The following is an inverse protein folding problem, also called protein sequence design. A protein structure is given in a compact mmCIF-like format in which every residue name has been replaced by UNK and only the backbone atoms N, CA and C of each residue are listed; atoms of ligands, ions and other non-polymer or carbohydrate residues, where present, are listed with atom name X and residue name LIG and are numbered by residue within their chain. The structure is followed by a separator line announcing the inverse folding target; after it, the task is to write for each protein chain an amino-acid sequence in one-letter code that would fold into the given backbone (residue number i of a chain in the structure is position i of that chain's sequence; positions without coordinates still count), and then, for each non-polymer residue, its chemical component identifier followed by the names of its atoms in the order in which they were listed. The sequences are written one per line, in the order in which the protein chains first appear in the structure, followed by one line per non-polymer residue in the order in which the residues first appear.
data_IF_885106277139
#
_entry.id   IF_885106277139
#
_cell.length_a   1.000
_cell.length_b   1.000
_cell.length_c   1.000
_cell.angle_alpha   90.00
_cell.angle_beta   90.00
_cell.angle_gamma   90.00
#
_symmetry.space_group_name_H-M   'P 1'
#
loop_
_entity.id
_entity.type
_entity.pdbx_description
1 polymer ?
#
# COMPACT_ATOMS: atom_id res chain seq x y z
N UNK A 1 -27.41 -54.66 60.79
CA UNK A 1 -28.49 -53.35 61.13
C UNK A 1 -28.57 -52.49 59.78
N UNK A 2 -29.62 -51.82 59.60
CA UNK A 2 -29.66 -50.63 58.66
C UNK A 2 -28.39 -50.25 58.49
N UNK A 3 -28.42 -49.22 57.76
CA UNK A 3 -28.50 -48.42 56.58
C UNK A 3 -27.81 -48.05 55.36
N UNK A 4 -27.99 -47.63 53.89
CA UNK A 4 -27.62 -46.83 52.84
C UNK A 4 -26.18 -46.10 52.93
N UNK A 5 -25.73 -46.31 51.54
CA UNK A 5 -26.72 -45.70 50.44
C UNK A 5 -25.59 -45.34 49.16
N UNK A 6 -26.00 -45.41 48.24
CA UNK A 6 -25.79 -44.35 46.45
C UNK A 6 -24.68 -43.58 46.53
N UNK A 7 -24.20 -43.68 45.43
CA UNK A 7 -24.38 -43.06 44.22
C UNK A 7 -22.71 -43.28 43.24
N UNK A 8 -22.40 -43.13 42.45
CA UNK A 8 -23.29 -43.42 40.95
C UNK A 8 -21.57 -43.86 39.87
N UNK A 9 -22.18 -44.83 38.72
CA UNK A 9 -21.47 -44.59 37.54
C UNK A 9 -21.22 -43.58 36.59
N UNK A 10 -20.19 -43.47 36.27
CA UNK A 10 -19.44 -42.87 34.56
C UNK A 10 -18.51 -43.45 33.67
N UNK A 11 -18.87 -44.15 33.21
CA UNK A 11 -17.98 -44.16 32.08
C UNK A 11 -17.91 -43.25 30.94
N UNK A 12 -16.23 -42.97 30.31
CA UNK A 12 -16.11 -42.49 29.25
C UNK A 12 -14.89 -42.68 28.12
N UNK A 13 -15.45 -42.68 27.10
CA UNK A 13 -14.47 -42.73 25.88
C UNK A 13 -13.14 -42.05 25.91
N UNK A 14 -12.25 -42.84 24.44
CA UNK A 14 -11.06 -42.17 24.30
C UNK A 14 -11.43 -40.84 23.42
N UNK A 15 -10.80 -40.12 23.61
CA UNK A 15 -10.58 -39.03 22.18
C UNK A 15 -9.22 -38.58 21.04
N UNK A 16 -9.31 -38.57 20.04
CA UNK A 16 -8.20 -38.19 19.72
C UNK A 16 -7.87 -36.69 19.60
N UNK A 17 -6.93 -36.08 19.92
CA UNK A 17 -6.48 -34.94 20.08
C UNK A 17 -5.74 -34.55 18.54
N UNK A 18 -6.35 -33.73 17.66
CA UNK A 18 -6.10 -33.08 16.92
C UNK A 18 -6.18 -31.91 16.89
N UNK A 19 -5.67 -31.33 17.46
CA UNK A 19 -5.64 -29.81 18.21
C UNK A 19 -4.54 -28.84 18.19
N UNK A 20 -3.78 -28.51 16.60
CA UNK A 20 -3.28 -27.75 15.46
C UNK A 20 -4.04 -26.05 15.99
N UNK A 21 -4.09 -25.84 16.94
CA UNK A 21 -5.09 -24.59 17.28
C UNK A 21 -3.67 -23.31 16.90
N UNK A 22 -4.06 -23.37 15.54
CA UNK A 22 -3.45 -22.02 14.74
C UNK A 22 -4.33 -20.87 15.26
N UNK A 23 -3.54 -20.07 16.36
CA UNK A 23 -3.44 -18.81 17.19
C UNK A 23 -3.98 -17.51 15.58
N UNK A 24 -5.55 -17.38 15.55
CA UNK A 24 -6.05 -16.91 14.91
C UNK A 24 -5.72 -15.24 15.00
N UNK A 25 -4.12 -14.52 15.21
CA UNK A 25 -4.07 -12.96 15.38
C UNK A 25 -5.12 -12.29 14.99
N UNK A 26 -6.13 -11.60 15.66
CA UNK A 26 -6.99 -10.91 15.57
C UNK A 26 -7.12 -9.74 14.87
N UNK A 27 -5.63 -9.31 15.38
CA UNK A 27 -5.70 -7.71 14.84
C UNK A 27 -5.92 -7.26 13.76
N UNK A 28 -7.45 -7.11 14.04
CA UNK A 28 -8.30 -6.09 13.15
C UNK A 28 -7.54 -6.07 11.58
N UNK A 29 -8.57 -7.10 10.79
CA UNK A 29 -9.15 -7.10 9.81
C UNK A 29 -9.96 -6.32 9.71
N UNK A 30 -9.69 -5.21 9.82
CA UNK A 30 -10.73 -3.92 9.37
C UNK A 30 -11.28 -3.72 8.08
N UNK A 31 -12.76 -3.17 7.73
CA UNK A 31 -12.77 -2.91 6.16
C UNK A 31 -12.22 -1.32 6.12
N UNK A 32 -11.85 -0.82 6.89
CA UNK A 32 -11.22 0.47 7.58
C UNK A 32 -9.68 0.78 6.91
N UNK A 33 -9.11 1.74 6.65
CA UNK A 33 -7.55 1.50 6.52
C UNK A 33 -7.55 1.96 7.99
N UNK A 34 -5.80 1.27 8.19
CA UNK A 34 -5.22 1.65 9.25
C UNK A 34 -5.13 3.40 9.71
N UNK A 35 -4.92 3.55 11.01
CA UNK A 35 -4.62 4.86 11.39
C UNK A 35 -3.56 5.85 10.43
N UNK A 36 -4.14 6.76 9.87
CA UNK A 36 -2.97 8.08 9.04
C UNK A 36 -2.89 6.83 8.13
N UNK A 37 -4.01 5.80 7.07
CA UNK A 37 -3.99 5.82 6.15
C UNK A 37 -5.81 6.55 5.32
N UNK A 38 -5.32 6.45 4.51
CA UNK A 38 -6.89 7.18 3.33
C UNK A 38 -7.06 6.23 2.63
N UNK A 39 -8.70 5.81 2.56
CA UNK A 39 -9.30 4.62 1.63
C UNK A 39 -9.95 5.65 0.49
N UNK A 40 -9.49 4.62 -0.64
CA UNK A 40 -9.11 5.41 -1.72
C UNK A 40 -9.65 4.12 -2.97
N UNK A 41 -11.02 3.83 -3.54
CA UNK A 41 -11.35 2.82 -4.62
C UNK A 41 -11.06 1.26 -4.30
N UNK A 42 -11.06 1.30 -2.39
CA UNK A 42 -10.82 -0.13 -2.58
C UNK A 42 -9.23 -0.37 -2.57
N UNK A 43 -8.55 0.74 -2.04
CA UNK A 43 -7.03 0.41 -1.37
C UNK A 43 -7.04 1.39 -0.32
N UNK A 44 -5.92 1.67 0.24
CA UNK A 44 -5.14 2.52 1.36
C UNK A 44 -4.27 3.52 0.97
N UNK A 45 -3.99 4.41 1.20
CA UNK A 45 -2.92 5.53 0.66
C UNK A 45 -2.19 6.09 2.41
N UNK A 46 -1.33 6.74 2.03
CA UNK A 46 -0.41 7.23 2.97
C UNK A 46 0.26 8.20 2.48
N UNK A 47 0.63 9.54 2.66
CA UNK A 47 1.66 10.73 1.78
C UNK A 47 2.84 10.29 2.98
N UNK A 48 3.93 10.17 2.97
CA UNK A 48 5.02 10.42 3.50
C UNK A 48 5.29 11.67 3.38
N UNK A 49 5.62 12.55 4.23
CA UNK A 49 6.36 13.73 4.33
C UNK A 49 7.84 14.16 4.37
N UNK A 50 7.95 13.11 5.32
CA UNK A 50 9.61 12.84 5.20
C UNK A 50 10.39 12.33 3.61
N UNK A 51 11.09 13.67 2.98
CA UNK A 51 11.87 13.17 2.00
C UNK A 51 13.21 12.86 1.74
N UNK A 52 12.83 11.36 0.93
CA UNK A 52 13.68 9.94 0.28
C UNK A 52 14.09 10.04 -1.03
N UNK A 53 15.02 9.58 -1.67
CA UNK A 53 15.41 9.20 -3.05
C UNK A 53 14.29 7.90 -2.97
N UNK A 54 13.97 7.54 -3.91
CA UNK A 54 12.58 6.61 -4.82
C UNK A 54 13.02 5.33 -4.18
N UNK A 55 14.40 4.77 -3.87
CA UNK A 55 14.87 3.39 -3.53
C UNK A 55 14.54 2.99 -1.74
N UNK A 56 14.96 4.77 -1.32
CA UNK A 56 14.44 4.68 0.18
C UNK A 56 12.71 4.74 0.45
N UNK A 57 12.19 5.30 -0.45
CA UNK A 57 10.47 5.61 -0.06
C UNK A 57 9.89 4.44 -0.35
N UNK A 58 10.34 3.62 -1.09
CA UNK A 58 10.01 2.56 -1.85
C UNK A 58 10.23 1.01 -0.28
N UNK A 59 11.61 1.33 0.22
CA UNK A 59 12.07 0.24 1.78
C UNK A 59 10.94 1.05 2.54
N UNK A 60 10.58 2.25 2.54
CA UNK A 60 9.98 2.57 3.84
C UNK A 60 8.44 1.98 3.75
N UNK A 61 7.82 2.26 2.35
CA UNK A 61 6.42 1.63 2.29
C UNK A 61 6.42 0.09 2.46
N UNK A 62 7.36 -0.54 2.03
CA UNK A 62 7.66 -1.86 2.45
C UNK A 62 7.45 -2.43 3.56
N UNK A 63 7.92 -2.06 4.68
CA UNK A 63 8.10 -1.70 6.04
C UNK A 63 6.66 -1.57 6.89
N UNK A 64 5.89 -1.10 5.77
CA UNK A 64 4.36 -0.71 6.14
C UNK A 64 3.45 -2.23 5.59
N UNK A 65 4.00 -2.59 5.26
CA UNK A 65 3.57 -4.02 4.17
C UNK A 65 2.55 -2.88 2.89
N UNK A 66 3.62 -2.11 2.24
CA UNK A 66 2.66 -1.72 1.07
C UNK A 66 3.74 -1.20 -0.13
N UNK A 67 3.52 -0.85 -1.13
CA UNK A 67 4.63 -0.05 -1.74
C UNK A 67 4.53 1.24 -2.29
N UNK A 68 5.34 2.04 -2.46
CA UNK A 68 5.19 3.06 -3.55
C UNK A 68 3.93 3.10 -4.41
N UNK A 69 3.09 4.00 -3.99
CA UNK A 69 1.39 4.18 -5.34
C UNK A 69 1.29 3.74 -6.71
N UNK A 70 1.10 2.77 -7.11
CA UNK A 70 0.18 2.29 -8.38
C UNK A 70 -0.77 3.56 -8.38
N UNK A 71 -1.23 4.12 -9.84
CA UNK A 71 -2.29 4.92 -10.08
C UNK A 71 -3.07 3.97 -11.42
N UNK A 72 -3.87 3.87 -11.34
CA UNK A 72 -4.74 2.50 -11.89
C UNK A 72 -5.85 3.64 -13.05
N UNK A 73 -6.50 5.01 -12.34
CA UNK A 73 -6.89 5.58 -13.14
C UNK A 73 -6.96 7.10 -12.77
N UNK A 74 -7.65 7.83 -13.58
CA UNK A 74 -7.68 9.95 -13.33
C UNK A 74 -8.20 9.58 -12.14
N UNK A 75 -9.54 9.08 -11.79
CA UNK A 75 -10.16 9.35 -10.48
C UNK A 75 -9.74 8.69 -8.90
N UNK A 76 -8.19 8.07 -9.35
CA UNK A 76 -7.38 7.90 -8.32
C UNK A 76 -6.72 8.71 -7.58
N UNK A 77 -6.04 9.05 -9.23
CA UNK A 77 -5.04 9.88 -9.14
C UNK A 77 -5.56 11.29 -8.36
N UNK A 78 -6.51 12.16 -8.93
CA UNK A 78 -6.95 13.35 -8.44
C UNK A 78 -7.47 13.22 -6.97
N UNK A 79 -7.68 12.04 -6.47
CA UNK A 79 -7.97 11.29 -4.69
C UNK A 79 -6.02 11.66 -4.19
N UNK A 80 -5.39 11.14 -4.60
CA UNK A 80 -3.77 11.11 -3.96
C UNK A 80 -3.33 12.17 -4.14
N UNK A 81 -3.97 13.30 -5.50
CA UNK A 81 -3.47 15.06 -5.23
C UNK A 81 -3.92 15.44 -4.48
N UNK A 82 -5.49 15.29 -3.63
CA UNK A 82 -5.86 15.85 -2.52
C UNK A 82 -5.35 15.50 -1.62
N UNK A 83 -5.27 14.16 -1.32
CA UNK A 83 -4.59 13.58 -0.19
C UNK A 83 -3.18 14.27 0.15
N UNK A 84 -2.27 14.82 -0.97
CA UNK A 84 -0.89 15.21 -1.14
C UNK A 84 -1.51 16.70 -0.55
N UNK A 85 -2.21 17.21 -1.12
CA UNK A 85 -2.90 18.94 -0.93
C UNK A 85 -2.74 19.13 0.91
N UNK A 86 -3.97 18.12 1.22
CA UNK A 86 -4.50 18.06 2.57
C UNK A 86 -3.56 17.69 3.37
N UNK A 87 -2.12 18.07 3.08
CA UNK A 87 -1.26 16.86 3.87
C UNK A 87 0.00 17.90 4.15
N UNK A 88 0.45 18.62 2.44
CA UNK A 88 1.88 19.50 2.80
C UNK A 88 1.13 20.89 2.55
N UNK A 89 -0.30 21.27 2.25
CA UNK A 89 -0.83 22.67 1.94
C UNK A 89 -0.34 23.13 0.53
N UNK A 90 -0.25 22.27 -0.19
CA UNK A 90 0.08 22.61 -2.05
C UNK A 90 0.33 20.71 -2.95
N UNK A 91 0.43 20.89 -3.99
CA UNK A 91 0.73 20.52 -5.11
C UNK A 91 1.81 19.59 -4.91
N UNK A 92 2.49 19.50 -3.96
CA UNK A 92 4.05 19.28 -3.42
C UNK A 92 4.81 17.62 -4.56
N UNK A 93 5.59 17.73 -5.56
CA UNK A 93 6.22 16.72 -6.33
C UNK A 93 6.45 16.26 -5.49
N UNK A 94 6.22 14.44 -5.38
CA UNK A 94 6.10 13.60 -4.90
C UNK A 94 6.36 11.96 -5.66
N UNK A 95 7.32 10.93 -4.65
CA UNK A 95 6.91 9.88 -5.56
C UNK A 95 6.08 9.24 -5.31
N UNK A 96 6.04 8.63 -6.67
CA UNK A 96 5.03 7.33 -6.91
C UNK A 96 5.78 5.88 -7.41
N UNK A 97 5.14 4.82 -7.71
CA UNK A 97 5.49 3.43 -7.99
C UNK A 97 6.32 3.22 -8.96
N UNK A 98 6.26 4.49 -10.24
CA UNK A 98 6.96 3.76 -11.36
C UNK A 98 7.97 3.94 -11.96
N UNK A 99 8.88 3.26 -12.28
CA UNK A 99 10.18 3.33 -12.78
C UNK A 99 10.31 2.24 -14.06
N UNK A 100 10.99 2.36 -14.72
CA UNK A 100 11.89 1.85 -15.71
C UNK A 100 12.94 1.68 -16.04
N UNK A 101 13.74 1.67 -14.66
CA UNK A 101 15.13 1.33 -14.23
C UNK A 101 15.68 -0.02 -14.49
N UNK A 102 14.49 -1.47 -14.82
CA UNK A 102 14.83 -2.37 -15.39
C UNK A 102 15.46 -2.30 -16.24
N UNK A 103 14.37 -1.62 -17.65
CA UNK A 103 14.81 -1.43 -19.08
C UNK A 103 13.98 -0.11 -19.51
N UNK A 104 14.86 0.82 -19.99
CA UNK A 104 14.61 1.94 -20.85
C UNK A 104 13.44 2.20 -21.15
N UNK A 105 12.45 3.41 -21.32
CA UNK A 105 11.63 3.08 -21.91
C UNK A 105 9.79 2.23 -21.35
N UNK A 106 10.51 1.32 -20.43
CA UNK A 106 9.66 0.12 -19.70
C UNK A 106 8.79 0.33 -18.47
N UNK A 107 7.88 0.85 -18.46
CA UNK A 107 7.67 1.38 -17.11
C UNK A 107 6.56 0.44 -16.43
N UNK A 108 6.88 0.22 -15.29
CA UNK A 108 6.22 -0.49 -14.41
C UNK A 108 6.07 0.14 -13.15
N UNK A 109 5.27 -0.75 -12.28
CA UNK A 109 4.73 -0.31 -11.17
C UNK A 109 5.48 -1.22 -9.89
N UNK A 110 5.88 -0.99 -8.94
CA UNK A 110 6.67 -1.78 -7.92
C UNK A 110 5.86 -2.17 -7.29
N UNK A 111 4.50 -2.18 -7.46
CA UNK A 111 3.63 -3.01 -6.95
C UNK A 111 2.97 -4.22 -7.69
N UNK A 112 3.58 -4.49 -8.51
CA UNK A 112 3.60 -5.20 -9.71
C UNK A 112 1.63 -4.99 -10.17
N UNK A 113 1.35 -4.20 -10.30
CA UNK A 113 0.18 -4.13 -11.11
C UNK A 113 0.59 -3.72 -12.81
N UNK A 114 -0.55 -3.95 -13.27
CA UNK A 114 -0.06 -3.59 -14.32
C UNK A 114 -0.26 -1.75 -15.41
N UNK A 115 1.16 -1.36 -15.84
CA UNK A 115 1.10 -0.11 -15.96
C UNK A 115 0.19 0.81 -17.07
N UNK A 116 -0.89 0.84 -17.08
CA UNK A 116 -1.94 0.82 -17.91
C UNK A 116 -2.25 1.90 -18.10
N UNK A 117 -2.75 3.00 -16.80
CA UNK A 117 -2.59 4.26 -16.99
C UNK A 117 -1.92 5.13 -16.77
N UNK A 118 -2.18 5.84 -17.73
CA UNK A 118 -1.06 7.23 -17.92
C UNK A 118 -0.88 8.67 -17.49
N UNK A 119 -0.34 9.56 -17.25
CA UNK A 119 -0.76 10.90 -16.77
C UNK A 119 0.32 11.94 -17.00
N UNK A 120 0.93 11.68 -17.96
CA UNK A 120 2.52 12.00 -18.32
C UNK A 120 2.01 13.76 -18.99
N UNK A 121 3.08 14.74 -18.69
CA UNK A 121 3.06 16.20 -18.83
C UNK A 121 3.31 16.08 -20.12
N UNK A 122 3.38 17.28 -21.14
CA UNK A 122 3.95 17.45 -22.50
C UNK A 122 5.36 17.49 -22.44
N UNK A 123 5.77 16.44 -23.32
CA UNK A 123 7.06 16.21 -23.49
C UNK A 123 7.87 15.20 -22.14
N UNK A 124 6.69 14.52 -21.96
CA UNK A 124 7.02 13.58 -20.74
C UNK A 124 6.49 11.98 -20.88
N UNK A 125 7.51 11.26 -20.53
CA UNK A 125 8.48 11.05 -20.30
C UNK A 125 9.64 11.17 -21.31
N UNK A 126 10.79 12.11 -20.88
CA UNK A 126 12.03 12.27 -22.13
C UNK A 126 12.77 11.34 -22.02
N UNK A 127 12.77 10.37 -21.72
CA UNK A 127 13.90 8.91 -21.62
C UNK A 127 15.25 9.02 -21.55
N UNK A 128 15.73 9.91 -20.97
CA UNK A 128 17.15 10.29 -20.38
C UNK A 128 17.29 9.51 -19.52
N UNK A 129 18.59 8.18 -19.67
CA UNK A 129 18.91 7.26 -19.34
C UNK A 129 19.38 7.29 -18.07
N UNK A 130 18.61 8.29 -16.81
CA UNK A 130 19.06 8.73 -15.15
C UNK A 130 17.88 9.19 -14.88
N UNK A 131 16.66 9.05 -15.49
CA UNK A 131 15.26 9.77 -14.61
C UNK A 131 14.43 8.94 -14.15
N UNK A 132 15.06 7.69 -14.32
CA UNK A 132 13.64 6.44 -14.32
C UNK A 132 13.30 5.89 -13.41
N UNK A 133 12.89 6.98 -12.69
CA UNK A 133 11.70 7.01 -11.50
C UNK A 133 10.40 7.97 -11.89
N UNK A 134 9.56 7.67 -11.28
CA UNK A 134 8.37 8.87 -11.66
C UNK A 134 7.69 9.53 -10.55
N UNK A 135 7.76 10.65 -10.86
CA UNK A 135 7.03 11.80 -9.49
C UNK A 135 5.84 12.14 -10.69
N UNK A 136 4.92 12.88 -9.36
CA UNK A 136 3.66 13.49 -9.94
C UNK A 136 3.59 14.75 -9.56
N UNK A 137 2.70 15.78 -9.81
CA UNK A 137 2.75 17.16 -9.50
C UNK A 137 3.69 17.71 -10.34
N UNK A 138 4.53 17.62 -11.11
CA UNK A 138 5.65 17.72 -11.70
C UNK A 138 5.31 19.57 -12.37
N UNK A 139 6.59 20.33 -11.97
CA UNK A 139 6.42 21.63 -11.79
C UNK A 139 4.76 22.33 -11.13
N UNK A 140 3.91 21.59 -10.37
CA UNK A 140 2.64 21.79 -10.30
C UNK A 140 1.23 21.62 -11.22
N UNK A 141 1.85 21.83 -12.60
CA UNK A 141 0.75 21.21 -13.65
C UNK A 141 0.04 20.08 -13.02
N UNK A 142 0.10 19.56 -12.24
CA UNK A 142 -0.46 18.81 -12.18
C UNK A 142 -0.60 17.04 -12.29
N UNK A 143 0.46 17.04 -13.52
CA UNK A 143 0.52 15.98 -14.68
C UNK A 143 1.98 15.25 -14.35
N UNK A 144 2.49 13.91 -14.33
CA UNK A 144 3.67 13.07 -14.28
C UNK A 144 4.89 13.59 -15.04
N UNK A 145 5.91 13.66 -14.63
CA UNK A 145 6.99 13.50 -14.91
C UNK A 145 8.20 12.52 -14.84
N UNK A 146 9.07 11.63 -15.50
CA UNK A 146 10.59 10.89 -14.94
C UNK A 146 11.80 11.95 -14.27
N UNK A 147 11.88 11.78 -13.37
CA UNK A 147 13.08 12.50 -12.77
C UNK A 147 14.09 11.39 -12.11
N UNK A 148 15.60 11.84 -12.00
CA UNK A 148 16.67 11.01 -11.34
C UNK A 148 16.63 10.70 -9.88
N UNK A 149 16.26 9.19 -9.99
CA UNK A 149 15.98 7.96 -8.51
C UNK A 149 16.68 8.65 -7.06
N UNK A 150 17.56 9.45 -6.93
CA UNK A 150 18.47 10.02 -6.27
C UNK A 150 18.06 11.08 -5.45
N UNK A 151 17.12 12.06 -6.00
CA UNK A 151 16.42 13.02 -5.35
C UNK A 151 15.87 13.26 -4.45
N UNK A 152 15.52 13.79 -3.23
CA UNK A 152 14.90 13.56 -1.99
C UNK A 152 13.79 14.23 -2.17
N UNK A 153 12.52 13.63 -2.40
CA UNK A 153 11.03 14.03 -2.40
C UNK A 153 10.28 12.85 -1.35
N UNK A 154 9.36 13.88 -0.93
CA UNK A 154 7.77 13.05 -0.16
C UNK A 154 7.45 12.13 -1.24
N UNK A 155 6.44 10.93 -0.64
CA UNK A 155 5.81 9.88 -1.32
C UNK A 155 4.69 9.55 -1.17
N UNK A 156 4.02 8.88 -1.36
CA UNK A 156 2.70 8.11 -1.36
C UNK A 156 2.71 6.53 -1.65
N UNK A 157 2.64 6.15 -0.25
CA UNK A 157 2.54 4.47 -0.21
C UNK A 157 0.74 4.00 -0.58
N UNK A 158 0.79 3.00 -0.77
CA UNK A 158 -0.57 1.76 -1.24
C UNK A 158 -0.43 0.76 -1.06
N UNK A 159 -1.67 0.08 -0.62
CA UNK A 159 -1.71 -1.34 -0.17
C UNK A 159 -3.19 -1.34 -0.61
N UNK A 160 -3.96 -2.66 -0.72
CA UNK A 160 -5.00 -3.25 -1.05
C UNK A 160 -5.71 -2.89 0.46
N UNK A 161 -7.02 -2.59 0.61
CA UNK A 161 -7.71 -2.49 1.58
C UNK A 161 -7.88 -3.83 1.98
N UNK A 162 -8.28 -4.38 3.63
CA UNK A 162 -8.29 -5.83 3.73
C UNK A 162 -9.91 -6.21 3.26
N UNK A 163 -10.08 -7.09 2.45
CA UNK A 163 -11.87 -7.30 2.06
C UNK A 163 -12.35 -7.71 3.35
N UNK A 164 -13.73 -7.39 3.35
CA UNK A 164 -14.69 -7.53 3.91
C UNK A 164 -14.82 -8.83 3.61
N UNK A 165 -15.14 -9.63 4.55
CA UNK A 165 -15.60 -10.83 4.72
C UNK A 165 -16.82 -10.61 5.23
N UNK A 166 -17.64 -10.91 4.44
CA UNK A 166 -19.24 -10.88 4.80
C UNK A 166 -19.74 -12.29 4.86
#
# INVERSE_FOLDING_TARGET
MLSTSTTRSSNRSLHVNCLFSAEINLEKRSPYCSSGWTRINGRCFRYIATPMSWSRAEKNCRSMNANLASVQNIGEYYKIQKLILMRSNKYTETWIGGSDAQQERLWLWSDGTPFRFTFWCSGKPNNLRTQNCLRMNYRGQRCWADFQCYYLRPSVCAKKAWPILG
#
